data_IF_803198190691
#
_entry.id   IF_803198190691
#
_cell.length_a   1.000
_cell.length_b   1.000
_cell.length_c   1.000
_cell.angle_alpha   90.00
_cell.angle_beta   90.00
_cell.angle_gamma   90.00
#
_symmetry.space_group_name_H-M   'P 1'
#
loop_
_entity.id
_entity.type
_entity.pdbx_description
1 polymer ?
#
# COMPACT_ATOMS: atom_id res chain seq x y z
N UNK A 1 22.16 19.00 19.35
CA UNK A 1 20.70 19.08 18.88
C UNK A 1 20.41 17.54 18.36
N UNK A 2 19.07 17.05 19.15
CA UNK A 2 19.05 15.68 18.24
C UNK A 2 18.96 15.22 17.15
N UNK A 3 19.19 14.13 16.47
CA UNK A 3 18.66 13.98 15.25
C UNK A 3 17.72 13.96 15.01
N UNK A 4 17.09 13.94 13.45
CA UNK A 4 15.90 13.96 13.21
C UNK A 4 15.82 12.13 12.62
N UNK A 5 14.42 11.58 12.95
CA UNK A 5 14.33 10.11 13.11
C UNK A 5 15.00 9.51 13.65
N UNK A 6 15.20 9.87 14.92
CA UNK A 6 16.08 8.87 16.43
C UNK A 6 15.04 8.60 16.82
N UNK A 7 14.92 7.66 17.60
CA UNK A 7 13.50 7.34 18.86
C UNK A 7 13.78 8.33 19.71
N UNK A 8 13.05 8.58 20.66
CA UNK A 8 12.94 9.19 21.90
C UNK A 8 13.37 8.27 22.99
N UNK A 9 14.14 8.78 23.90
CA UNK A 9 13.94 8.01 25.24
C UNK A 9 12.55 7.41 25.52
N UNK A 10 12.52 5.86 26.05
CA UNK A 10 11.44 5.01 26.07
C UNK A 10 10.42 6.10 27.25
N UNK A 11 11.33 6.46 28.33
CA UNK A 11 10.38 6.68 29.48
C UNK A 11 9.57 7.86 28.47
N UNK A 12 9.74 8.77 27.70
CA UNK A 12 8.77 10.03 27.17
C UNK A 12 7.47 9.11 26.17
N UNK A 13 7.16 7.87 26.15
CA UNK A 13 6.07 6.75 25.15
C UNK A 13 5.64 6.53 26.06
N UNK A 14 4.22 6.08 26.19
CA UNK A 14 4.05 4.77 26.54
C UNK A 14 3.17 3.44 25.96
N UNK A 15 3.26 2.57 26.71
CA UNK A 15 2.37 1.63 26.08
C UNK A 15 1.58 1.72 24.60
N UNK A 16 2.15 1.14 23.87
CA UNK A 16 1.10 1.19 22.63
C UNK A 16 1.48 2.80 21.66
N UNK A 17 2.43 3.52 21.99
CA UNK A 17 3.22 4.75 21.64
C UNK A 17 4.32 4.31 21.23
N UNK A 18 4.82 5.05 20.27
CA UNK A 18 6.37 5.62 19.94
C UNK A 18 6.67 6.88 19.94
N UNK A 19 7.59 7.27 19.24
CA UNK A 19 7.94 8.58 19.30
C UNK A 19 9.46 8.71 18.70
N UNK A 20 9.63 9.85 17.76
CA UNK A 20 10.61 10.32 17.26
C UNK A 20 11.07 11.44 16.72
N UNK A 21 12.56 11.87 17.09
CA UNK A 21 12.68 13.27 17.15
C UNK A 21 12.66 14.01 15.46
N UNK A 22 12.19 15.23 15.53
CA UNK A 22 12.13 16.09 14.35
C UNK A 22 13.30 16.77 13.83
N UNK A 23 14.23 16.53 14.87
CA UNK A 23 15.62 17.80 14.57
C UNK A 23 15.57 19.05 14.90
N UNK A 24 14.27 19.18 15.15
CA UNK A 24 14.14 21.55 15.65
C UNK A 24 13.40 21.62 16.98
N UNK A 25 13.41 22.38 17.58
CA UNK A 25 12.86 23.11 17.82
C UNK A 25 11.61 23.98 17.96
N UNK A 26 11.85 24.59 16.83
CA UNK A 26 10.70 25.59 16.39
C UNK A 26 10.02 24.62 15.33
N UNK A 27 8.28 24.70 15.75
CA UNK A 27 7.16 23.99 15.59
C UNK A 27 6.80 25.22 14.03
N UNK A 28 7.35 26.33 13.50
CA UNK A 28 7.16 26.32 12.33
C UNK A 28 8.22 25.89 11.19
N UNK A 29 9.34 25.14 11.72
CA UNK A 29 9.86 24.68 10.54
C UNK A 29 9.68 22.97 10.42
N UNK A 30 8.39 22.50 10.89
CA UNK A 30 7.58 21.06 10.95
C UNK A 30 6.99 21.51 9.28
N UNK A 31 6.74 20.48 9.08
CA UNK A 31 6.08 20.40 7.68
C UNK A 31 4.77 20.58 7.71
N UNK A 32 3.88 20.67 7.35
CA UNK A 32 2.47 21.38 7.66
C UNK A 32 1.57 19.92 7.69
N UNK A 33 1.92 19.04 6.53
CA UNK A 33 1.15 18.03 7.34
C UNK A 33 1.39 17.40 8.38
N UNK A 34 2.26 17.41 9.04
CA UNK A 34 2.38 16.67 10.24
C UNK A 34 1.83 17.39 11.84
N UNK A 35 2.17 18.97 11.19
CA UNK A 35 1.09 20.02 12.38
C UNK A 35 -0.70 19.35 11.79
N UNK A 36 -1.39 19.30 10.89
CA UNK A 36 -2.02 19.42 10.89
C UNK A 36 -2.85 17.59 10.73
N UNK A 37 -2.48 16.64 10.84
CA UNK A 37 -2.27 15.69 10.70
C UNK A 37 -2.90 14.76 12.26
N UNK A 38 -4.43 14.21 12.43
CA UNK A 38 -5.25 14.27 13.43
C UNK A 38 -4.81 12.82 14.00
N UNK A 39 -3.91 11.99 13.56
CA UNK A 39 -2.98 10.70 13.49
C UNK A 39 -1.87 10.85 14.71
N UNK A 40 -1.25 12.33 14.66
CA UNK A 40 -0.08 12.17 14.85
C UNK A 40 -0.06 13.59 16.22
N UNK A 41 1.02 13.19 17.45
CA UNK A 41 0.75 14.24 18.77
C UNK A 41 2.30 14.71 18.45
N UNK A 42 2.57 16.25 18.44
CA UNK A 42 3.64 16.57 18.62
C UNK A 42 3.95 17.54 20.04
N UNK A 43 4.87 16.85 20.55
CA UNK A 43 5.23 16.71 22.03
C UNK A 43 6.72 17.39 22.20
N UNK A 44 7.36 17.92 23.12
CA UNK A 44 8.33 18.78 23.42
C UNK A 44 9.37 17.89 24.81
N UNK A 45 10.61 17.18 24.30
CA UNK A 45 11.18 17.47 25.52
C UNK A 45 11.76 18.27 26.43
N UNK A 46 12.07 17.70 27.41
CA UNK A 46 12.68 18.66 28.65
C UNK A 46 13.84 19.95 28.13
N UNK A 47 14.20 19.93 27.09
CA UNK A 47 15.44 20.69 26.31
C UNK A 47 14.40 21.42 25.09
N UNK A 48 13.27 20.99 24.82
CA UNK A 48 12.41 22.39 24.00
C UNK A 48 12.82 20.98 22.59
N UNK A 49 13.09 19.89 22.66
CA UNK A 49 13.46 19.11 21.30
C UNK A 49 12.14 18.98 21.24
N UNK A 50 11.53 18.88 19.28
CA UNK A 50 10.28 18.64 19.20
C UNK A 50 10.41 16.91 18.67
N UNK A 51 9.63 16.27 19.42
CA UNK A 51 8.99 14.84 18.84
C UNK A 51 7.87 14.97 18.42
N UNK A 52 7.56 13.78 17.36
CA UNK A 52 6.45 13.05 17.14
C UNK A 52 5.90 11.57 17.83
N UNK A 53 5.22 12.10 18.56
CA UNK A 53 4.75 10.83 19.13
C UNK A 53 3.16 9.87 17.80
N UNK A 54 3.42 8.90 17.55
CA UNK A 54 2.53 8.23 17.42
C UNK A 54 2.11 6.78 17.67
N UNK A 55 0.71 6.73 17.41
CA UNK A 55 0.19 5.58 17.90
C UNK A 55 0.38 3.93 17.44
N UNK A 56 1.03 2.90 17.78
CA UNK A 56 1.72 1.74 16.83
C UNK A 56 0.30 1.21 15.99
N UNK A 57 -0.60 1.37 17.00
CA UNK A 57 -1.99 0.90 16.25
C UNK A 57 -2.70 1.80 15.13
N UNK A 58 -2.34 1.25 13.93
CA UNK A 58 -2.63 1.82 12.69
C UNK A 58 -4.39 2.01 13.05
N UNK A 59 -4.99 2.81 12.27
CA UNK A 59 -6.47 3.21 12.70
C UNK A 59 -7.13 3.15 13.81
N UNK A 60 -6.50 2.62 14.96
CA UNK A 60 -6.95 2.81 16.40
C UNK A 60 -5.78 4.41 16.89
N UNK A 61 -5.50 4.90 16.53
CA UNK A 61 -4.94 5.55 17.26
C UNK A 61 -5.17 6.28 18.69
N UNK A 62 -6.11 6.16 19.27
CA UNK A 62 -6.74 6.41 20.14
C UNK A 62 -6.87 5.54 21.49
N UNK A 63 -6.09 6.30 22.92
CA UNK A 63 -6.76 4.86 23.59
C UNK A 63 -8.01 4.18 23.80
N UNK A 64 -8.89 5.00 24.05
CA UNK A 64 -10.05 5.03 23.83
C UNK A 64 -11.22 4.04 22.57
N UNK A 65 -10.33 3.60 21.51
CA UNK A 65 -10.94 2.99 20.57
C UNK A 65 -10.25 1.64 20.61
N UNK A 66 -9.19 1.39 21.29
CA UNK A 66 -8.01 0.01 21.59
C UNK A 66 -9.24 -1.18 22.12
N UNK A 67 -9.09 -2.15 20.85
CA UNK A 67 -10.17 -3.74 21.30
C UNK A 67 -9.21 -4.18 22.62
N UNK A 68 -9.72 -5.13 23.30
CA UNK A 68 -9.37 -5.65 23.91
C UNK A 68 -8.21 -6.40 24.09
N UNK A 69 -7.84 -6.94 22.18
CA UNK A 69 -6.18 -7.62 22.15
C UNK A 69 -5.52 -6.57 22.23
N UNK A 70 -5.42 -5.39 21.52
CA UNK A 70 -4.65 -4.50 21.95
C UNK A 70 -4.25 -4.11 23.67
N UNK A 71 -5.39 -4.06 23.98
CA UNK A 71 -5.07 -3.94 25.22
C UNK A 71 -4.13 -4.96 26.37
N UNK A 72 -4.33 -6.09 26.13
CA UNK A 72 -3.07 -7.38 26.18
C UNK A 72 -1.82 -7.09 25.89
N UNK A 73 -2.06 -6.57 24.44
CA UNK A 73 -0.80 -6.46 23.69
C UNK A 73 -0.67 -5.57 24.45
N UNK A 74 -0.53 -4.33 25.37
CA UNK A 74 -0.07 -2.97 25.92
C UNK A 74 0.20 -3.46 26.96
N UNK A 75 -0.27 -4.37 27.94
CA UNK A 75 -0.38 -4.86 29.22
C UNK A 75 0.90 -5.61 29.11
N UNK A 76 0.69 -6.46 28.21
CA UNK A 76 2.22 -7.19 27.80
C UNK A 76 3.55 -6.68 27.77
N UNK A 77 3.65 -5.51 26.65
CA UNK A 77 4.84 -4.45 26.37
C UNK A 77 4.97 -3.83 27.93
N UNK A 78 4.01 -3.47 28.91
CA UNK A 78 4.03 -2.90 30.07
C UNK A 78 4.90 -3.36 31.16
N UNK A 79 5.16 -4.99 31.32
CA UNK A 79 5.30 -5.82 31.98
C UNK A 79 6.81 -6.39 31.77
N UNK A 80 7.08 -5.71 30.17
CA UNK A 80 8.41 -5.91 29.61
C UNK A 80 9.38 -5.13 30.16
N UNK A 81 8.80 -4.13 30.68
CA UNK A 81 9.49 -2.64 30.93
C UNK A 81 10.28 -1.99 29.86
N UNK A 82 11.70 -1.53 30.32
CA UNK A 82 11.87 -0.54 29.25
C UNK A 82 12.65 -1.67 27.74
N UNK A 83 12.69 -1.10 26.80
CA UNK A 83 12.42 -1.62 25.34
C UNK A 83 13.71 -0.94 24.91
N UNK A 84 14.62 -1.97 24.23
CA UNK A 84 15.95 -1.46 23.21
C UNK A 84 15.23 -1.14 22.28
N UNK A 85 16.13 -0.45 21.35
CA UNK A 85 15.85 0.61 19.81
C UNK A 85 15.86 -0.68 19.07
N UNK A 86 16.71 -1.54 19.41
CA UNK A 86 16.65 -2.60 18.26
C UNK A 86 15.19 -3.49 18.71
N UNK A 87 14.46 -3.30 19.53
CA UNK A 87 13.54 -4.21 19.30
C UNK A 87 12.17 -3.09 19.36
N UNK A 88 12.04 -2.19 19.65
CA UNK A 88 11.59 -0.85 19.21
C UNK A 88 11.12 -0.63 17.72
N UNK A 89 12.64 -0.65 16.87
CA UNK A 89 12.47 -0.71 15.37
C UNK A 89 11.21 -1.87 15.05
N UNK A 90 11.99 -2.80 15.92
CA UNK A 90 11.10 -3.63 14.70
C UNK A 90 9.94 -3.91 14.88
N UNK A 91 9.14 -3.13 16.41
CA UNK A 91 7.90 -3.14 16.43
C UNK A 91 7.52 -2.13 15.56
N UNK A 92 8.10 -0.76 15.57
CA UNK A 92 7.91 -0.03 14.48
C UNK A 92 7.46 -0.69 13.73
N UNK A 93 8.33 -0.95 12.56
CA UNK A 93 8.35 -1.58 11.14
C UNK A 93 7.42 -2.60 11.28
N UNK A 94 6.95 -3.34 12.54
CA UNK A 94 5.57 -4.16 12.09
C UNK A 94 4.01 -3.36 12.08
N UNK A 95 4.17 -2.28 12.80
CA UNK A 95 2.92 -1.33 12.85
C UNK A 95 2.44 -0.69 11.98
N UNK A 96 4.24 -0.26 11.06
CA UNK A 96 3.73 0.13 9.62
C UNK A 96 3.19 -0.62 7.99
N UNK A 97 3.32 -1.80 8.41
CA UNK A 97 3.08 -3.11 7.59
C UNK A 97 1.42 -2.70 7.17
N UNK A 98 1.19 -2.55 6.02
CA UNK A 98 -0.24 -2.32 5.70
C UNK A 98 -0.60 -3.17 4.67
N UNK A 99 -1.42 -3.91 4.44
CA UNK A 99 -1.97 -5.18 3.84
C UNK A 99 -2.54 -5.01 2.34
N UNK A 100 -1.78 -4.10 1.77
CA UNK A 100 -2.32 -2.88 0.12
C UNK A 100 -0.85 -2.96 -0.83
N UNK A 101 0.13 -3.93 -0.24
CA UNK A 101 1.21 -4.13 -1.13
C UNK A 101 0.97 -5.88 -1.68
N UNK A 102 2.10 -6.14 -2.87
CA UNK A 102 2.09 -7.56 -3.50
C UNK A 102 3.32 -8.36 -3.00
N UNK A 103 4.20 -7.21 -1.92
CA UNK A 103 5.19 -7.79 -1.54
C UNK A 103 5.39 -8.07 -0.14
N UNK A 104 3.87 -7.75 0.31
CA UNK A 104 3.86 -8.20 1.66
C UNK A 104 4.67 -9.60 2.78
N UNK A 105 4.25 -10.53 1.72
CA UNK A 105 4.70 -12.02 2.26
C UNK A 105 6.22 -11.60 2.12
N UNK A 106 7.25 -10.93 1.72
CA UNK A 106 8.40 -10.66 1.79
C UNK A 106 8.90 -9.94 2.99
N UNK A 107 8.27 -8.95 2.86
CA UNK A 107 8.72 -8.17 4.31
C UNK A 107 7.70 -8.94 5.57
N UNK A 108 6.96 -9.53 5.81
CA UNK A 108 6.50 -10.38 7.08
C UNK A 108 8.04 -11.33 7.16
N UNK A 109 8.65 -12.34 6.04
CA UNK A 109 9.44 -12.97 6.32
C UNK A 109 10.94 -12.18 6.88
N UNK A 110 11.21 -10.86 6.60
CA UNK A 110 12.27 -10.02 6.88
C UNK A 110 11.84 -9.62 8.17
N UNK A 111 10.69 -9.28 8.43
CA UNK A 111 10.15 -9.32 10.08
C UNK A 111 10.17 -10.57 10.98
N UNK A 112 10.32 -11.65 10.39
CA UNK A 112 10.21 -12.55 11.17
C UNK A 112 11.93 -13.09 11.82
N UNK A 113 12.55 -12.88 10.19
CA UNK A 113 14.03 -12.62 10.60
C UNK A 113 14.49 -11.80 11.88
N UNK A 114 14.12 -11.09 11.90
CA UNK A 114 14.20 -9.84 12.28
C UNK A 114 14.53 -10.22 14.02
N UNK A 115 12.79 -10.17 14.63
CA UNK A 115 12.57 -11.27 15.59
C UNK A 115 13.25 -12.65 16.04
N UNK A 116 13.36 -13.36 15.09
CA UNK A 116 14.38 -14.50 15.52
C UNK A 116 15.51 -14.19 15.74
N UNK A 117 16.33 -13.41 15.03
CA UNK A 117 17.66 -12.91 15.04
C UNK A 117 18.19 -11.67 16.09
N UNK A 118 17.02 -11.38 16.67
CA UNK A 118 17.29 -10.00 17.43
C UNK A 118 18.23 -8.89 16.55
N UNK A 119 17.62 -8.56 15.71
CA UNK A 119 18.46 -8.01 14.98
C UNK A 119 17.54 -6.83 13.37
N UNK A 120 17.86 -5.66 13.58
CA UNK A 120 17.42 -4.92 12.63
C UNK A 120 17.84 -4.11 11.90
N UNK A 121 17.49 -4.40 10.47
CA UNK A 121 18.30 -3.74 9.19
C UNK A 121 17.34 -3.25 8.05
N UNK A 122 17.05 -1.79 8.16
CA UNK A 122 15.91 -1.14 7.41
C UNK A 122 16.17 -1.03 6.19
N UNK A 123 17.25 -1.43 5.45
CA UNK A 123 17.48 -1.73 4.38
C UNK A 123 17.57 -2.99 3.51
N UNK A 124 17.08 -3.89 4.57
CA UNK A 124 16.69 -5.17 4.43
C UNK A 124 15.27 -5.06 4.26
N UNK A 125 14.63 -4.45 4.62
CA UNK A 125 13.00 -4.26 4.54
C UNK A 125 12.69 -4.16 3.01
N UNK A 126 11.68 -5.02 2.38
CA UNK A 126 11.18 -4.59 0.92
C UNK A 126 10.43 -3.15 0.79
N UNK A 127 9.47 -3.33 2.18
CA UNK A 127 8.89 -2.25 2.57
C UNK A 127 8.55 -1.67 3.72
N UNK A 128 8.59 -0.55 3.95
CA UNK A 128 8.55 0.31 5.15
C UNK A 128 7.51 0.55 6.02
N UNK A 129 6.36 0.28 5.32
CA UNK A 129 5.34 0.43 5.22
C UNK A 129 4.91 2.47 5.52
N UNK A 130 3.56 2.62 5.22
CA UNK A 130 2.76 3.76 4.81
C UNK A 130 2.57 4.90 6.12
N UNK A 131 2.24 4.07 7.40
CA UNK A 131 1.99 4.56 8.27
C UNK A 131 2.84 5.14 9.85
N UNK A 132 3.64 4.82 9.43
CA UNK A 132 5.28 4.82 10.25
C UNK A 132 6.23 5.54 10.20
N UNK A 133 6.56 6.50 11.31
CA UNK A 133 8.00 7.88 10.33
C UNK A 133 9.09 7.47 10.52
N UNK A 134 9.21 6.22 11.95
CA UNK A 134 11.08 5.96 11.71
C UNK A 134 11.77 5.30 10.43
N UNK A 135 11.59 5.93 9.46
CA UNK A 135 12.04 5.37 8.21
C UNK A 135 11.53 6.25 7.12
N UNK A 136 12.47 6.59 5.75
CA UNK A 136 11.44 6.97 4.89
C UNK A 136 10.08 6.05 4.47
N UNK A 137 9.00 6.88 4.66
CA UNK A 137 7.83 5.70 3.65
C UNK A 137 8.62 5.18 2.40
N UNK A 138 8.27 4.10 2.08
CA UNK A 138 8.73 3.57 0.79
C UNK A 138 7.73 3.10 0.06
N UNK A 139 7.74 2.64 -1.08
CA UNK A 139 6.79 2.31 -2.23
C UNK A 139 7.76 0.67 -2.35
N UNK A 140 6.65 -0.01 -3.00
CA UNK A 140 7.63 -1.20 -4.10
C UNK A 140 8.84 -0.64 -4.48
N UNK A 141 9.73 -1.73 -3.91
CA UNK A 141 11.27 -1.50 -4.47
C UNK A 141 11.30 -1.05 -6.21
N UNK A 142 11.90 -0.59 -6.70
CA UNK A 142 11.73 -0.62 -8.47
C UNK A 142 10.77 -0.26 -8.81
N UNK A 143 9.77 0.52 -7.71
CA UNK A 143 8.28 1.47 -8.78
C UNK A 143 8.67 2.25 -9.45
N UNK A 144 9.72 3.15 -9.32
CA UNK A 144 10.26 4.44 -10.47
C UNK A 144 10.33 3.90 -11.79
N UNK A 145 11.13 2.80 -12.06
CA UNK A 145 11.78 1.90 -12.88
C UNK A 145 10.93 1.75 -13.44
N UNK A 146 9.73 1.00 -12.84
CA UNK A 146 8.83 0.43 -13.66
C UNK A 146 7.71 1.59 -13.90
N UNK A 147 7.22 2.81 -13.73
CA UNK A 147 6.81 3.68 -14.03
C UNK A 147 7.84 4.43 -15.55
N UNK A 148 8.98 4.49 -15.12
CA UNK A 148 9.72 5.07 -16.27
C UNK A 148 9.62 3.86 -17.78
N UNK A 149 9.73 2.63 -16.98
CA UNK A 149 9.34 2.24 -18.46
C UNK A 149 7.96 2.01 -19.18
N UNK A 150 6.92 1.93 -18.49
CA UNK A 150 5.88 2.62 -18.75
C UNK A 150 5.83 3.65 -19.93
N UNK A 151 6.20 4.83 -18.52
CA UNK A 151 6.43 6.21 -19.79
C UNK A 151 6.52 6.40 -20.91
N UNK A 152 8.35 5.48 -20.82
CA UNK A 152 8.90 5.12 -22.02
C UNK A 152 7.66 4.05 -23.56
N UNK A 153 7.29 3.25 -22.90
CA UNK A 153 6.18 2.81 -23.80
C UNK A 153 4.95 3.50 -24.56
N UNK A 154 4.57 4.12 -23.40
CA UNK A 154 3.51 5.48 -24.33
C UNK A 154 4.29 6.48 -24.98
N UNK A 155 5.42 6.70 -24.42
CA UNK A 155 6.09 7.60 -25.57
C UNK A 155 6.44 7.53 -26.88
N UNK A 156 7.29 6.26 -26.71
CA UNK A 156 7.69 5.20 -27.66
C UNK A 156 6.44 4.80 -28.98
N UNK A 157 5.01 4.80 -28.48
CA UNK A 157 4.26 4.44 -29.02
C UNK A 157 3.56 5.25 -29.92
N UNK A 158 3.65 6.75 -29.09
CA UNK A 158 3.51 7.66 -29.63
C UNK A 158 3.88 8.63 -31.10
N UNK A 159 5.01 7.97 -30.67
CA UNK A 159 6.07 8.30 -32.29
C UNK A 159 6.15 7.16 -33.21
N UNK A 160 5.51 6.34 -32.58
CA UNK A 160 5.09 5.15 -33.99
C UNK A 160 6.04 3.81 -34.13
N UNK A 161 6.83 3.90 -32.71
CA UNK A 161 7.84 2.37 -32.83
C UNK A 161 6.96 1.54 -32.97
N UNK A 162 7.15 0.18 -33.35
CA UNK A 162 6.89 -1.03 -33.81
C UNK A 162 7.36 -1.70 -32.70
N UNK A 163 5.75 -2.77 -32.30
CA UNK A 163 6.04 -3.50 -31.06
C UNK A 163 7.11 -4.04 -31.21
N UNK A 164 8.06 -4.78 -32.12
CA UNK A 164 9.26 -5.70 -31.81
C UNK A 164 10.48 -4.77 -32.24
N UNK A 165 10.62 -3.45 -31.92
CA UNK A 165 11.53 -2.59 -32.07
C UNK A 165 11.98 -1.74 -30.30
N UNK A 166 10.04 -1.53 -30.14
CA UNK A 166 10.23 -1.56 -28.41
C UNK A 166 10.26 -2.65 -27.77
N UNK A 167 10.23 -3.39 -28.06
CA UNK A 167 10.68 -5.09 -27.11
C UNK A 167 12.01 -5.18 -27.27
N UNK A 168 13.08 -5.00 -28.20
CA UNK A 168 14.05 -4.83 -28.60
C UNK A 168 14.90 -3.58 -28.10
N UNK A 169 14.59 -2.68 -27.80
CA UNK A 169 15.04 -1.54 -26.82
C UNK A 169 15.06 -1.56 -25.49
N UNK A 170 13.90 -1.94 -25.16
CA UNK A 170 13.35 -2.22 -23.66
C UNK A 170 13.84 -3.03 -22.86
N UNK A 171 13.71 -3.25 -21.68
CA UNK A 171 14.66 -4.55 -20.92
C UNK A 171 13.45 -5.61 -20.92
N UNK A 172 13.48 -7.06 -21.03
CA UNK A 172 13.16 -8.10 -21.18
C UNK A 172 11.61 -8.39 -20.42
N UNK A 173 11.35 -7.57 -19.36
CA UNK A 173 10.81 -7.85 -18.22
C UNK A 173 9.25 -6.78 -18.55
N UNK A 174 9.77 -6.07 -19.29
CA UNK A 174 8.10 -5.31 -19.59
C UNK A 174 7.64 -5.78 -21.54
N UNK A 175 8.36 -6.84 -21.88
CA UNK A 175 7.69 -7.76 -22.57
C UNK A 175 6.18 -7.73 -22.46
N UNK A 176 5.89 -8.34 -21.98
CA UNK A 176 4.05 -8.85 -21.44
C UNK A 176 3.34 -7.58 -21.79
N UNK A 177 3.58 -6.65 -20.73
CA UNK A 177 2.82 -5.10 -21.33
C UNK A 177 3.13 -4.78 -22.05
N UNK A 178 4.03 -4.43 -22.99
CA UNK A 178 4.09 -4.25 -24.48
C UNK A 178 3.35 -4.81 -25.30
N UNK A 179 3.38 -6.00 -25.46
CA UNK A 179 2.38 -7.00 -26.31
C UNK A 179 0.66 -6.86 -25.74
N UNK A 180 0.48 -6.50 -24.36
CA UNK A 180 -0.74 -6.14 -24.55
C UNK A 180 -1.45 -4.61 -24.63
N UNK A 181 0.02 -3.74 -24.44
CA UNK A 181 -0.68 -2.58 -24.80
C UNK A 181 -0.53 -2.31 -25.93
N UNK A 182 0.09 -2.62 -27.00
CA UNK A 182 -0.18 -2.52 -28.73
C UNK A 182 -1.24 -3.70 -29.10
N UNK A 183 -1.86 -4.59 -28.44
CA UNK A 183 -3.10 -5.20 -28.85
C UNK A 183 -4.23 -4.48 -28.16
N UNK A 184 -4.21 -3.25 -27.33
CA UNK A 184 -5.49 -2.71 -27.03
C UNK A 184 -6.04 -1.27 -27.84
N UNK A 185 -4.32 -1.04 -28.12
CA UNK A 185 -4.65 0.39 -29.36
C UNK A 185 -4.58 0.35 -31.07
N UNK A 186 -5.42 0.94 -31.62
CA UNK A 186 -4.91 0.91 -32.79
C UNK A 186 -3.54 1.05 -33.29
N UNK A 187 -2.87 0.98 -34.69
CA UNK A 187 -1.94 1.57 -34.94
C UNK A 187 -1.38 3.06 -34.59
N UNK A 188 -0.27 3.44 -34.87
CA UNK A 188 -0.52 5.19 -34.41
C UNK A 188 -1.40 6.07 -35.32
N UNK A 189 -0.96 5.69 -36.74
CA UNK A 189 -1.75 5.91 -38.29
C UNK A 189 -3.25 6.14 -37.94
N UNK A 190 -3.52 5.43 -36.59
CA UNK A 190 -5.32 5.20 -36.51
C UNK A 190 -5.92 5.84 -35.47
N UNK A 191 -5.10 6.04 -34.35
CA UNK A 191 -5.57 6.66 -33.15
C UNK A 191 -6.37 8.26 -33.64
N UNK A 192 -7.57 7.84 -32.92
CA UNK A 192 -8.39 9.44 -32.74
C UNK A 192 -7.99 10.45 -32.13
N UNK A 193 -7.97 11.60 -32.80
CA UNK A 193 -7.52 12.58 -31.55
C UNK A 193 -7.90 12.64 -30.25
N UNK A 194 -9.40 12.47 -29.81
CA UNK A 194 -9.25 12.44 -28.14
C UNK A 194 -8.31 11.31 -27.84
N UNK A 195 -7.83 9.75 -28.00
CA UNK A 195 -7.43 8.53 -27.80
C UNK A 195 -5.59 9.79 -27.56
N UNK A 196 -5.24 10.37 -28.42
CA UNK A 196 -3.81 10.88 -28.47
C UNK A 196 -3.90 12.11 -27.34
N UNK A 197 -4.90 12.68 -26.92
CA UNK A 197 -4.96 13.97 -25.62
C UNK A 197 -5.22 13.45 -24.79
N UNK A 198 -5.48 12.27 -24.83
CA UNK A 198 -5.66 11.67 -23.59
C UNK A 198 -4.85 10.84 -22.52
N UNK A 199 -3.97 9.83 -23.67
CA UNK A 199 -2.61 9.56 -23.65
C UNK A 199 -1.36 10.92 -23.04
N UNK A 200 -1.34 11.95 -24.00
CA UNK A 200 -0.90 12.73 -24.11
C UNK A 200 -0.98 13.56 -22.46
N UNK A 201 -2.25 13.44 -21.58
CA UNK A 201 -2.57 13.93 -20.22
C UNK A 201 -2.12 13.18 -19.26
N UNK A 202 -2.14 11.49 -19.91
CA UNK A 202 -1.45 10.44 -18.57
C UNK A 202 -0.13 10.52 -18.39
N UNK A 203 0.73 11.47 -19.96
CA UNK A 203 2.08 11.45 -19.87
C UNK A 203 2.34 12.39 -19.29
N UNK A 204 1.64 13.91 -18.96
CA UNK A 204 2.08 14.62 -18.53
C UNK A 204 2.28 14.54 -16.80
N UNK A 205 1.73 13.68 -16.01
CA UNK A 205 1.63 13.28 -14.50
C UNK A 205 2.81 12.60 -14.26
N UNK A 206 3.71 11.71 -15.57
CA UNK A 206 4.83 10.62 -15.01
C UNK A 206 5.87 11.74 -14.26
N UNK A 207 6.50 12.80 -14.28
CA UNK A 207 6.85 13.03 -13.75
C UNK A 207 7.02 13.34 -11.85
N UNK A 208 5.56 13.30 -11.57
CA UNK A 208 4.88 12.96 -11.01
C UNK A 208 5.09 11.51 -10.16
N UNK A 209 4.15 10.47 -11.04
CA UNK A 209 4.77 9.46 -10.74
C UNK A 209 6.01 8.55 -11.06
N UNK A 210 7.45 9.19 -11.12
CA UNK A 210 8.30 8.80 -11.07
C UNK A 210 8.93 9.34 -9.98
N UNK A 211 8.09 10.48 -9.49
CA UNK A 211 9.42 11.55 -8.29
C UNK A 211 10.19 12.14 -8.83
N UNK A 212 10.10 12.38 -10.14
CA UNK A 212 11.19 13.35 -11.09
C UNK A 212 10.96 14.71 -11.09
N UNK A 213 10.33 15.07 -9.76
CA UNK A 213 10.58 16.25 -9.01
C UNK A 213 10.18 16.55 -7.38
N UNK A 214 11.35 17.08 -7.09
CA UNK A 214 11.62 17.26 -5.61
C UNK A 214 10.69 17.98 -4.46
N UNK A 215 9.96 19.12 -5.57
CA UNK A 215 9.16 20.34 -4.96
C UNK A 215 7.48 19.71 -5.46
N UNK A 216 7.27 18.74 -4.40
CA UNK A 216 5.43 18.11 -4.76
C UNK A 216 4.66 19.55 -4.64
N UNK A 217 4.53 20.60 -4.22
CA UNK A 217 3.46 21.69 -4.15
C UNK A 217 3.58 22.18 -5.75
N UNK A 218 5.18 22.25 -6.07
CA UNK A 218 5.18 22.63 -7.82
C UNK A 218 4.51 21.92 -8.75
N UNK A 219 5.19 21.19 -8.51
CA UNK A 219 4.85 19.69 -9.00
C UNK A 219 2.94 19.47 -9.21
N UNK A 220 2.30 19.41 -8.14
CA UNK A 220 0.63 19.80 -8.04
C UNK A 220 0.55 20.76 -8.84
N UNK A 221 1.09 22.29 -9.02
CA UNK A 221 0.65 23.63 -9.72
C UNK A 221 0.92 23.29 -11.05
N UNK A 222 2.03 22.64 -11.54
CA UNK A 222 2.55 22.77 -13.05
C UNK A 222 1.74 21.30 -13.64
N UNK A 223 1.45 20.13 -12.82
CA UNK A 223 0.62 19.02 -13.39
C UNK A 223 -1.00 19.23 -13.33
N UNK A 224 -1.57 19.28 -11.83
CA UNK A 224 -2.88 19.34 -11.76
C UNK A 224 -3.67 20.52 -12.13
N UNK A 225 -3.43 21.75 -11.48
CA UNK A 225 -4.03 22.82 -11.25
C UNK A 225 -4.31 23.66 -12.37
N UNK A 226 -4.85 24.72 -12.29
CA UNK A 226 -5.50 25.78 -13.59
C UNK A 226 -4.06 26.34 -14.00
N UNK A 227 -4.37 26.24 -15.42
CA UNK A 227 -2.59 26.61 -15.46
C UNK A 227 -1.85 26.23 -15.76
N UNK A 228 -1.34 24.74 -15.44
CA UNK A 228 -0.93 23.80 -15.97
C UNK A 228 -1.00 23.05 -16.80
N UNK A 229 0.23 22.39 -17.26
CA UNK A 229 0.48 21.21 -18.22
C UNK A 229 -0.93 20.64 -18.62
N UNK A 230 -1.41 20.01 -17.42
CA UNK A 230 -2.64 18.94 -17.49
C UNK A 230 -3.68 19.74 -18.00
N UNK A 231 -4.05 20.84 -17.38
CA UNK A 231 -5.66 21.54 -17.10
C UNK A 231 -5.80 22.16 -18.63
N UNK A 232 -4.09 22.06 -19.45
CA UNK A 232 -4.38 22.89 -21.29
C UNK A 232 -4.90 21.46 -21.71
N UNK A 233 -4.32 20.25 -21.34
CA UNK A 233 -4.94 19.18 -22.51
C UNK A 233 -6.46 18.95 -22.02
N UNK A 234 -6.74 18.92 -20.73
CA UNK A 234 -8.10 19.12 -20.52
C UNK A 234 -9.37 20.13 -21.36
N UNK A 235 -8.91 21.14 -21.08
CA UNK A 235 -9.73 22.24 -22.20
C UNK A 235 -9.85 22.00 -23.24
N UNK A 236 -8.14 21.04 -24.08
CA UNK A 236 -8.56 20.51 -25.33
C UNK A 236 -9.14 19.92 -25.99
N UNK A 237 -9.32 18.48 -24.50
CA UNK A 237 -10.38 17.60 -24.45
C UNK A 237 -11.67 18.05 -24.14
N UNK A 238 -11.97 18.66 -23.53
CA UNK A 238 -13.27 19.85 -23.41
C UNK A 238 -13.99 20.20 -24.34
N UNK A 239 -12.99 21.09 -25.52
CA UNK A 239 -13.50 21.45 -26.51
C UNK A 239 -14.06 20.40 -28.03
N UNK A 240 -12.85 19.51 -27.53
CA UNK A 240 -13.36 18.18 -28.85
C UNK A 240 -14.28 18.01 -28.65
N UNK A 241 -14.55 17.34 -27.49
CA UNK A 241 -16.01 16.19 -26.97
C UNK A 241 -17.56 17.43 -26.38
N UNK A 242 -17.63 18.77 -26.63
CA UNK A 242 -17.92 19.63 -26.08
C UNK A 242 -18.72 19.25 -24.47
N UNK A 243 -17.84 19.51 -23.84
CA UNK A 243 -18.16 19.46 -22.10
C UNK A 243 -18.34 20.41 -21.48
N UNK A 244 -18.12 20.26 -20.46
CA UNK A 244 -18.37 21.04 -19.34
C UNK A 244 -17.14 21.61 -18.87
N UNK A 245 -16.56 22.21 -17.84
CA UNK A 245 -15.49 22.07 -16.99
C UNK A 245 -15.21 20.96 -16.82
N UNK A 246 -13.98 20.19 -17.07
CA UNK A 246 -13.18 18.63 -16.41
C UNK A 246 -12.21 18.96 -15.92
N UNK A 247 -11.45 19.80 -15.06
CA UNK A 247 -10.06 19.74 -14.45
C UNK A 247 -10.26 19.94 -13.39
N UNK A 248 -10.00 18.69 -12.72
CA UNK A 248 -10.08 18.75 -11.18
C UNK A 248 -11.53 18.44 -10.59
N UNK A 249 -12.23 17.65 -12.00
CA UNK A 249 -14.04 17.55 -11.29
C UNK A 249 -14.10 16.53 -10.47
N UNK A 250 -14.73 16.31 -9.43
CA UNK A 250 -15.22 15.63 -7.84
C UNK A 250 -15.64 14.14 -8.92
N UNK A 251 -15.57 13.22 -8.50
CA UNK A 251 -16.00 11.90 -8.95
C UNK A 251 -17.48 12.42 -8.66
N UNK A 252 -17.79 12.67 -7.64
CA UNK A 252 -19.59 12.80 -6.95
C UNK A 252 -20.41 13.72 -7.70
N UNK A 253 -19.67 14.88 -8.57
CA UNK A 253 -19.85 15.61 -9.90
C UNK A 253 -20.20 15.04 -11.31
N UNK A 254 -19.02 14.02 -11.31
CA UNK A 254 -18.96 12.91 -12.40
C UNK A 254 -20.56 12.02 -12.27
N UNK A 255 -20.50 11.66 -11.60
CA UNK A 255 -21.81 10.83 -11.04
C UNK A 255 -22.99 11.45 -11.44
N UNK A 256 -23.39 12.96 -10.88
CA UNK A 256 -24.17 13.29 -11.33
C UNK A 256 -24.69 13.87 -12.74
N UNK A 257 -23.77 14.28 -13.23
CA UNK A 257 -23.46 14.57 -14.96
C UNK A 257 -23.69 13.35 -15.24
N UNK A 258 -23.44 12.20 -15.36
CA UNK A 258 -23.64 10.93 -16.08
C UNK A 258 -25.14 10.27 -16.13
N UNK A 259 -25.85 11.16 -14.55
CA UNK A 259 -27.49 10.73 -14.45
C UNK A 259 -27.64 11.58 -16.22
N UNK A 260 -27.39 12.26 -16.48
CA UNK A 260 -27.64 13.63 -17.19
C UNK A 260 -27.84 13.23 -18.86
N UNK A 261 -27.00 12.30 -19.28
CA UNK A 261 -25.86 11.89 -20.72
C UNK A 261 -27.08 10.86 -21.14
N UNK A 262 -27.69 11.14 -21.81
CA UNK A 262 -28.71 10.03 -22.45
C UNK A 262 -27.99 9.06 -23.14
N UNK A 263 -27.11 9.58 -24.03
CA UNK A 263 -26.11 8.71 -24.93
C UNK A 263 -25.00 7.38 -24.38
N UNK A 264 -25.50 6.54 -24.66
CA UNK A 264 -24.36 5.59 -24.15
C UNK A 264 -23.10 5.73 -24.08
N UNK A 265 -22.98 6.09 -26.17
CA UNK A 265 -21.60 6.39 -26.20
C UNK A 265 -20.59 7.65 -25.73
N UNK A 266 -21.70 8.75 -25.48
CA UNK A 266 -21.09 10.23 -24.85
C UNK A 266 -21.20 9.75 -23.50
N UNK A 267 -22.06 8.91 -22.55
CA UNK A 267 -21.26 8.94 -21.12
C UNK A 267 -20.04 7.43 -21.11
N UNK A 268 -20.34 6.56 -22.07
CA UNK A 268 -18.44 5.96 -22.08
C UNK A 268 -17.70 7.01 -22.09
N UNK A 269 -17.22 7.96 -23.08
CA UNK A 269 -16.14 8.63 -23.28
C UNK A 269 -16.22 9.75 -22.42
N UNK A 270 -17.51 10.44 -21.68
CA UNK A 270 -17.31 11.02 -20.49
C UNK A 270 -16.54 10.05 -19.36
N UNK A 271 -16.50 9.20 -18.98
CA UNK A 271 -16.00 8.18 -18.01
C UNK A 271 -14.73 8.03 -18.52
N UNK A 272 -14.42 8.01 -19.59
CA UNK A 272 -12.89 7.55 -19.69
C UNK A 272 -11.84 8.69 -19.49
N UNK A 273 -12.91 9.83 -20.34
CA UNK A 273 -12.20 11.21 -19.87
C UNK A 273 -11.89 11.64 -18.19
N UNK A 274 -12.94 12.00 -17.35
CA UNK A 274 -12.81 12.22 -16.04
C UNK A 274 -12.50 11.08 -15.30
N UNK A 275 -11.69 9.88 -15.93
CA UNK A 275 -11.69 8.64 -14.91
C UNK A 275 -9.41 9.45 -15.11
N UNK A 276 -9.48 10.45 -16.18
CA UNK A 276 -8.13 10.75 -16.34
C UNK A 276 -8.22 12.17 -16.05
N UNK A 277 -8.94 13.39 -15.92
CA UNK A 277 -9.34 14.23 -15.78
C UNK A 277 -9.51 14.91 -14.79
N UNK A 278 -10.41 13.82 -13.56
CA UNK A 278 -10.83 13.84 -12.71
C UNK A 278 -9.90 14.49 -11.23
N UNK A 279 -10.47 14.93 -9.93
CA UNK A 279 -9.64 14.48 -8.75
C UNK A 279 -9.11 13.00 -8.57
N UNK A 280 -10.14 12.33 -8.90
CA UNK A 280 -9.80 10.41 -8.40
C UNK A 280 -8.74 10.12 -9.78
N UNK A 281 -7.73 10.51 -10.68
CA UNK A 281 -6.94 9.97 -11.15
C UNK A 281 -5.86 9.92 -10.69
N UNK A 282 -4.71 11.01 -10.27
CA UNK A 282 -3.87 11.15 -10.38
C UNK A 282 -3.30 11.87 -9.15
N UNK A 283 -3.95 12.78 -8.81
CA UNK A 283 -3.99 13.99 -8.04
C UNK A 283 -4.64 13.19 -6.83
N UNK A 284 -5.71 12.58 -6.70
CA UNK A 284 -6.22 11.75 -5.66
C UNK A 284 -5.96 10.11 -4.92
N UNK A 285 -5.28 9.96 -6.08
CA UNK A 285 -4.37 8.53 -5.78
C UNK A 285 -2.93 9.31 -5.18
N UNK A 286 -3.36 9.06 -3.53
CA UNK A 286 -1.75 8.55 -2.82
C UNK A 286 -0.54 8.27 -3.91
N UNK A 287 0.32 8.10 -4.22
CA UNK A 287 1.45 7.77 -4.30
C UNK A 287 1.84 6.10 -3.51
N UNK A 288 0.71 6.05 -2.84
CA UNK A 288 0.52 4.78 -2.49
C UNK A 288 0.13 3.75 -3.91
N UNK A 289 0.80 2.96 -3.97
CA UNK A 289 1.05 2.07 -5.19
C UNK A 289 0.35 0.69 -5.57
N UNK A 290 -0.79 0.54 -4.05
CA UNK A 290 -1.47 -0.13 -3.82
C UNK A 290 -2.45 -0.82 -5.08
N UNK A 291 -2.81 0.26 -5.64
CA UNK A 291 -3.48 0.10 -6.89
C UNK A 291 -2.93 0.75 -8.23
N UNK A 292 -1.84 1.77 -8.46
CA UNK A 292 -1.50 3.03 -9.04
C UNK A 292 -0.96 1.66 -10.69
N UNK A 293 -0.74 0.54 -10.57
CA UNK A 293 -0.26 -0.10 -11.48
C UNK A 293 -1.40 -0.45 -11.90
N UNK A 294 -2.14 -1.02 -11.30
CA UNK A 294 -3.60 -1.86 -11.89
C UNK A 294 -4.42 -0.74 -12.59
N UNK A 295 -4.68 0.34 -12.03
CA UNK A 295 -5.49 1.53 -12.31
C UNK A 295 -5.03 2.05 -13.67
N UNK A 296 -3.80 2.14 -13.69
CA UNK A 296 -2.98 2.60 -14.84
C UNK A 296 -3.57 1.77 -16.09
N UNK A 297 -3.29 0.29 -15.97
CA UNK A 297 -3.56 -0.30 -16.88
C UNK A 297 -4.69 -0.78 -17.47
N UNK A 298 -5.68 -0.42 -16.45
CA UNK A 298 -7.18 -0.24 -16.85
C UNK A 298 -7.97 0.53 -17.26
N UNK A 299 -7.03 2.07 -16.99
CA UNK A 299 -7.31 2.83 -17.69
C UNK A 299 -6.74 2.91 -19.35
N UNK A 300 -5.45 2.59 -19.62
CA UNK A 300 -4.61 2.48 -20.75
C UNK A 300 -5.60 1.12 -21.91
N UNK A 301 -6.13 0.29 -21.05
CA UNK A 301 -7.33 -0.42 -21.81
C UNK A 301 -8.43 0.34 -22.73
N UNK A 302 -8.65 0.70 -21.44
CA UNK A 302 -9.96 1.38 -21.81
C UNK A 302 -10.48 2.73 -22.59
N UNK A 303 -9.28 3.60 -22.93
CA UNK A 303 -8.11 4.20 -24.01
C UNK A 303 -8.21 3.67 -25.25
N UNK A 304 -7.43 2.52 -24.95
CA UNK A 304 -7.00 2.26 -26.18
C UNK A 304 -8.26 1.76 -26.63
N UNK A 305 -9.37 0.25 -26.29
CA UNK A 305 -10.43 0.04 -26.68
C UNK A 305 -11.43 1.24 -26.88
N UNK A 306 -11.55 2.18 -26.74
CA UNK A 306 -12.34 2.94 -26.43
C UNK A 306 -13.65 2.54 -25.64
N UNK A 307 -13.74 1.55 -24.57
CA UNK A 307 -14.43 0.65 -24.04
C UNK A 307 -14.51 1.02 -22.71
N UNK A 308 -15.85 0.87 -21.74
CA UNK A 308 -15.34 1.14 -20.46
C UNK A 308 -15.43 -0.43 -19.53
N UNK A 309 -15.20 -1.57 -20.79
CA UNK A 309 -15.46 -2.95 -20.13
C UNK A 309 -13.82 -3.39 -19.25
N UNK A 310 -13.81 -4.38 -18.57
CA UNK A 310 -12.64 -4.81 -18.31
C UNK A 310 -11.79 -5.19 -19.15
N UNK A 311 -10.99 -5.54 -18.40
CA UNK A 311 -9.91 -6.61 -19.16
C UNK A 311 -9.88 -7.71 -19.01
N UNK A 312 -10.23 -8.64 -20.24
CA UNK A 312 -11.24 -9.48 -19.87
C UNK A 312 -10.77 -11.07 -20.00
N UNK A 313 -9.15 -11.33 -20.06
CA UNK A 313 -8.30 -11.96 -19.98
C UNK A 313 -7.51 -12.12 -18.69
N UNK A 314 -7.75 -10.90 -17.57
CA UNK A 314 -7.15 -10.51 -16.45
C UNK A 314 -8.42 -11.42 -15.36
N UNK A 315 -8.04 -12.33 -14.78
CA UNK A 315 -8.92 -13.14 -13.73
C UNK A 315 -8.96 -12.29 -12.15
N UNK A 316 -9.86 -11.36 -12.50
CA UNK A 316 -10.76 -10.47 -11.18
C UNK A 316 -10.28 -11.33 -10.05
N UNK A 317 -9.76 -10.42 -8.29
CA UNK A 317 -9.33 -11.36 -7.10
C UNK A 317 -8.31 -12.00 -7.13
N UNK A 318 -7.49 -12.43 -8.39
CA UNK A 318 -6.08 -13.29 -8.65
C UNK A 318 -5.53 -12.92 -7.38
N UNK A 319 -5.02 -11.97 -7.12
CA UNK A 319 -3.83 -11.95 -6.55
C UNK A 319 -4.21 -11.61 -4.89
N UNK A 320 -5.66 -11.19 -4.97
CA UNK A 320 -6.49 -10.93 -3.52
C UNK A 320 -6.35 -12.17 -3.10
N UNK A 321 -6.63 -13.51 -3.65
CA UNK A 321 -6.90 -15.11 -3.59
C UNK A 321 -5.58 -15.23 -2.64
N UNK A 322 -4.68 -14.90 -3.55
CA UNK A 322 -3.04 -15.48 -3.59
C UNK A 322 -2.60 -14.63 -2.25
N UNK A 323 -2.81 -13.65 -1.99
CA UNK A 323 -2.46 -13.01 -0.49
C UNK A 323 -2.90 -13.33 0.61
N UNK A 324 -4.49 -13.73 0.19
CA UNK A 324 -5.27 -14.05 1.67
C UNK A 324 -5.06 -15.12 1.90
N UNK A 325 -4.75 -16.40 1.13
CA UNK A 325 -4.10 -18.01 1.06
C UNK A 325 -2.55 -17.68 2.11
N UNK A 326 -1.66 -16.62 1.45
CA UNK A 326 -0.36 -16.94 1.97
C UNK A 326 -0.62 -16.05 3.36
N UNK A 327 -1.45 -15.42 3.73
CA UNK A 327 -1.80 -14.30 5.31
C UNK A 327 -2.00 -15.71 6.40
N UNK A 328 -2.90 -16.48 6.00
CA UNK A 328 -3.56 -17.70 6.60
C UNK A 328 -2.57 -18.53 7.22
N UNK A 329 -1.66 -18.55 6.11
CA UNK A 329 -0.80 -19.43 6.50
C UNK A 329 0.41 -18.95 7.61
N UNK A 330 0.50 -17.68 7.77
CA UNK A 330 1.61 -17.09 8.24
C UNK A 330 0.81 -16.97 9.82
N UNK A 331 -0.71 -16.37 9.61
CA UNK A 331 -1.18 -15.90 11.04
C UNK A 331 -1.66 -17.61 11.62
N UNK A 332 -1.55 -18.43 11.20
CA UNK A 332 -1.96 -20.01 11.87
C UNK A 332 -0.49 -20.24 12.13
N UNK A 333 0.39 -20.40 11.88
CA UNK A 333 1.75 -20.42 11.57
C UNK A 333 2.46 -19.60 13.44
N UNK A 334 1.94 -18.20 13.40
CA UNK A 334 2.07 -17.56 14.14
C UNK A 334 1.42 -18.07 15.66
N UNK A 335 0.05 -18.05 15.36
CA UNK A 335 -1.24 -18.28 16.29
C UNK A 335 -0.21 -20.06 16.89
N UNK A 336 -0.12 -20.94 16.84
CA UNK A 336 0.09 -22.31 16.92
C UNK A 336 1.81 -22.02 17.43
N UNK A 337 2.67 -21.11 16.52
CA UNK A 337 4.04 -20.69 17.89
C UNK A 337 3.97 -20.86 19.09
N UNK A 338 3.15 -19.38 18.90
CA UNK A 338 2.58 -18.66 19.87
C UNK A 338 1.88 -19.90 21.11
N UNK A 339 0.95 -20.24 20.87
CA UNK A 339 0.77 -21.29 21.53
C UNK A 339 1.68 -22.55 21.74
N UNK A 340 3.39 -23.04 21.37
CA UNK A 340 3.87 -23.91 21.87
C UNK A 340 3.12 -25.18 20.82
N UNK A 341 2.50 -24.91 20.12
CA UNK A 341 2.47 -26.50 19.22
C UNK A 341 3.34 -26.68 18.21
N UNK A 342 4.20 -28.28 18.52
CA UNK A 342 4.94 -28.39 17.24
C UNK A 342 4.46 -28.52 15.91
N UNK A 343 5.74 -28.05 14.83
CA UNK A 343 5.23 -27.63 13.29
C UNK A 343 4.85 -29.02 13.53
N UNK A 344 4.95 -30.47 13.17
CA UNK A 344 4.56 -31.54 12.70
C UNK A 344 3.20 -31.59 13.00
N UNK A 345 3.29 -31.02 14.40
CA UNK A 345 1.86 -31.98 14.31
C UNK A 345 0.73 -30.75 13.85
N UNK A 346 1.06 -29.66 13.93
CA UNK A 346 0.03 -28.61 13.36
C UNK A 346 0.14 -29.10 11.55
N UNK A 347 1.02 -29.64 11.06
CA UNK A 347 1.31 -29.32 9.48
C UNK A 347 0.88 -31.29 9.58
N UNK A 348 0.40 -32.66 10.18
CA UNK A 348 0.08 -33.31 10.30
C UNK A 348 -1.73 -33.27 10.30
N UNK A 349 -2.10 -32.39 11.33
CA UNK A 349 -3.56 -32.18 11.50
C UNK A 349 -3.91 -31.32 10.31
N UNK A 350 -3.28 -30.24 9.66
CA UNK A 350 -4.06 -29.49 8.19
C UNK A 350 -3.63 -30.93 7.17
N UNK A 351 -2.48 -31.92 7.12
CA UNK A 351 -2.93 -32.93 6.12
C UNK A 351 -4.61 -33.69 6.48
N UNK A 352 -5.19 -33.64 7.31
CA UNK A 352 -6.71 -34.01 7.09
C UNK A 352 -7.62 -32.93 6.71
N UNK A 353 -7.32 -31.73 6.45
CA UNK A 353 -8.31 -30.96 5.63
C UNK A 353 -8.10 -30.44 4.63
N UNK A 354 -9.23 -30.45 3.60
CA UNK A 354 -9.49 -29.74 2.10
C UNK A 354 -9.43 -28.55 2.17
N UNK A 355 -8.32 -27.42 2.38
CA UNK A 355 -8.64 -25.72 2.40
C UNK A 355 -8.77 -25.45 1.04
N UNK A 356 -8.15 -25.79 -0.34
CA UNK A 356 -8.18 -25.55 -1.60
C UNK A 356 -7.32 -25.01 -1.75
N UNK A 357 -6.00 -25.05 -1.28
CA UNK A 357 -4.84 -24.57 -0.82
C UNK A 357 -3.35 -25.14 -0.17
N UNK A 358 -2.56 -24.97 0.45
CA UNK A 358 -1.26 -25.31 0.82
C UNK A 358 -1.04 -24.35 1.56
N UNK A 359 -1.13 -24.24 2.90
CA UNK A 359 -0.45 -22.97 3.61
C UNK A 359 0.92 -23.62 4.20
N UNK A 360 1.70 -24.80 4.10
CA UNK A 360 2.91 -25.56 4.25
C UNK A 360 3.98 -24.64 4.56
N UNK A 361 4.11 -23.88 3.01
CA UNK A 361 5.32 -23.02 2.82
C UNK A 361 5.37 -21.46 4.23
N UNK A 362 4.32 -21.17 4.15
CA UNK A 362 4.50 -20.05 5.37
C UNK A 362 4.49 -19.96 6.65
N UNK A 363 3.95 -21.58 7.03
CA UNK A 363 3.85 -21.70 8.26
C UNK A 363 5.39 -22.28 8.70
N UNK A 364 5.94 -23.00 7.94
CA UNK A 364 6.94 -23.47 8.20
C UNK A 364 8.10 -22.15 7.86
N UNK A 365 8.62 -21.46 6.96
CA UNK A 365 9.11 -20.06 7.46
C UNK A 365 8.80 -19.68 8.97
N UNK A 366 7.36 -19.20 9.00
CA UNK A 366 7.47 -18.83 10.89
C UNK A 366 8.41 -19.60 11.58
N UNK A 367 8.36 -21.36 11.68
CA UNK A 367 9.14 -21.89 12.73
C UNK A 367 10.38 -21.91 12.46
N UNK A 368 10.85 -21.56 11.19
CA UNK A 368 12.60 -21.61 10.52
C UNK A 368 12.78 -20.74 11.22
N UNK A 369 12.34 -19.22 11.32
CA UNK A 369 13.14 -17.81 11.14
C UNK A 369 12.71 -17.91 12.98
N UNK A 370 12.17 -18.53 13.47
CA UNK A 370 11.65 -18.13 15.14
C UNK A 370 12.41 -19.04 15.65
N UNK A 371 12.91 -20.09 14.97
CA UNK A 371 13.60 -21.37 15.99
C UNK A 371 12.95 -21.77 17.68
N UNK A 372 13.31 -22.52 18.07
CA UNK A 372 13.33 -22.68 19.31
C UNK A 372 13.32 -21.82 20.79
N UNK A 373 14.17 -21.15 20.02
CA UNK A 373 14.39 -20.01 21.54
C UNK A 373 13.66 -18.93 21.95
N UNK A 374 12.26 -19.08 22.61
CA UNK A 374 11.42 -18.18 23.18
C UNK A 374 12.27 -17.56 23.86
N UNK A 375 11.62 -16.22 24.38
CA UNK A 375 11.37 -15.12 25.20
C UNK A 375 10.21 -14.39 25.30
N UNK A 376 10.34 -13.77 26.57
CA UNK A 376 8.83 -13.00 26.14
C UNK A 376 8.68 -11.93 25.62
N UNK A 377 9.85 -10.87 24.87
CA UNK A 377 9.98 -9.59 24.26
C UNK A 377 9.85 -10.30 22.21
N UNK A 378 10.05 -11.53 22.39
CA UNK A 378 10.13 -12.07 20.97
C UNK A 378 8.14 -12.81 21.02
N UNK A 379 7.88 -13.51 22.18
CA UNK A 379 6.37 -13.59 22.27
C UNK A 379 5.27 -12.27 22.04
N UNK A 380 6.25 -11.22 22.46
CA UNK A 380 5.08 -9.82 22.11
C UNK A 380 5.48 -9.72 20.92
N UNK A 381 6.46 -9.38 20.56
CA UNK A 381 6.90 -9.41 19.20
C UNK A 381 5.65 -10.02 17.89
N UNK A 382 5.76 -11.25 17.84
CA UNK A 382 5.11 -12.36 17.35
C UNK A 382 3.44 -11.80 17.65
N UNK A 383 3.16 -11.63 19.07
CA UNK A 383 1.79 -11.62 19.04
C UNK A 383 1.57 -9.92 18.65
N UNK A 384 2.23 -9.02 18.32
CA UNK A 384 1.86 -8.09 17.75
C UNK A 384 2.09 -8.38 15.98
N UNK A 385 2.40 -8.34 15.48
CA UNK A 385 2.85 -9.03 14.01
C UNK A 385 1.49 -10.14 13.83
N UNK A 386 1.07 -10.99 14.58
CA UNK A 386 -0.22 -11.87 14.41
C UNK A 386 -0.96 -10.74 14.38
N UNK A 387 -1.12 -9.40 15.45
CA UNK A 387 -2.42 -8.68 15.45
C UNK A 387 -2.37 -7.93 14.18
N UNK A 388 -0.79 -7.19 13.87
CA UNK A 388 -0.90 -6.43 12.44
C UNK A 388 -1.56 -7.62 11.25
N UNK A 389 -1.23 -8.76 11.40
CA UNK A 389 -2.28 -9.14 10.41
C UNK A 389 -3.29 -9.89 10.10
N UNK A 390 -3.64 -10.22 10.86
CA UNK A 390 -5.03 -10.63 11.70
C UNK A 390 -6.03 -9.44 11.37
N UNK A 391 -6.41 -8.44 11.91
CA UNK A 391 -6.99 -7.27 12.36
C UNK A 391 -6.82 -6.06 11.38
N UNK A 392 -5.65 -6.46 10.46
CA UNK A 392 -4.99 -5.25 9.56
C UNK A 392 -6.84 -4.41 9.57
N UNK A 393 -6.55 -3.20 10.57
CA UNK A 393 -8.08 -2.20 10.45
C UNK A 393 -8.46 -1.89 9.05
N UNK A 394 -7.93 -1.69 7.74
CA UNK A 394 -7.75 -1.52 6.89
C UNK A 394 -8.94 -2.72 5.81
N UNK A 395 -9.73 -2.81 6.40
CA UNK A 395 -11.46 -3.57 6.33
C UNK A 395 -12.60 -2.48 6.56
N UNK A 396 -12.26 -1.26 7.63
CA UNK A 396 -13.00 -0.23 7.44
C UNK A 396 -13.66 -0.12 6.55
N UNK A 397 -15.25 0.28 6.28
CA UNK A 397 -15.63 0.12 4.68
C UNK A 397 -15.57 0.81 3.47
N UNK A 398 -14.36 1.36 4.03
CA UNK A 398 -13.75 2.96 2.90
C UNK A 398 -12.27 2.06 2.62
N UNK A 399 -11.29 1.04 3.76
CA UNK A 399 -9.83 1.36 3.33
C UNK A 399 -9.79 0.12 1.96
N UNK A 400 -8.34 0.66 1.26
CA UNK A 400 -8.28 -0.45 0.14
C UNK A 400 -6.98 -1.08 0.43
N UNK A 401 -7.92 -2.52 1.24
CA UNK A 401 -7.05 -3.43 1.25
C UNK A 401 -6.93 -4.70 0.36
N UNK A 402 -5.31 -4.69 -0.44
CA UNK A 402 -5.28 -5.90 -1.52
C UNK A 402 -5.67 -7.72 -0.43
N UNK A 403 -6.67 -8.04 0.71
CA UNK A 403 -6.53 -8.89 1.15
C UNK A 403 -7.79 -8.81 1.55
N UNK A 404 -8.70 -10.37 1.09
CA UNK A 404 -10.18 -10.46 1.45
C UNK A 404 -9.90 -11.29 2.69
N UNK A 405 -10.04 -10.44 4.22
CA UNK A 405 -9.82 -11.21 5.36
C UNK A 405 -10.92 -11.52 5.83
N UNK A 406 -12.58 -11.39 5.40
CA UNK A 406 -13.36 -11.85 5.50
C UNK A 406 -13.57 -13.58 4.95
N UNK A 407 -12.71 -13.86 3.90
CA UNK A 407 -12.75 -15.19 3.45
C UNK A 407 -11.60 -16.05 4.12
N UNK A 408 -10.68 -15.62 4.47
CA UNK A 408 -9.85 -16.14 5.39
C UNK A 408 -10.19 -17.12 6.56
N UNK A 409 -11.34 -15.68 7.73
CA UNK A 409 -11.70 -16.18 8.76
C UNK A 409 -12.87 -16.94 8.53
N UNK A 410 -13.70 -16.80 7.46
CA UNK A 410 -14.98 -17.97 6.81
C UNK A 410 -14.43 -19.30 7.10
N UNK A 411 -13.34 -19.34 6.00
CA UNK A 411 -12.52 -20.69 6.11
C UNK A 411 -12.02 -21.25 6.88
N UNK A 412 -11.00 -20.58 7.84
CA UNK A 412 -11.10 -20.98 9.31
C UNK A 412 -12.16 -21.90 10.28
N UNK A 413 -13.52 -21.21 10.11
CA UNK A 413 -14.05 -20.90 10.74
C UNK A 413 -14.73 -22.24 10.38
N UNK A 414 -15.34 -22.74 8.60
CA UNK A 414 -15.45 -23.73 7.81
C UNK A 414 -14.30 -24.62 8.36
N UNK A 415 -13.45 -24.76 8.97
CA UNK A 415 -12.47 -25.94 8.94
C UNK A 415 -12.20 -26.48 10.68
N UNK A 416 -12.70 -25.61 11.94
CA UNK A 416 -13.05 -25.17 12.53
C UNK A 416 -11.19 -25.38 13.24
N UNK A 417 -11.13 -24.51 12.54
CA UNK A 417 -9.45 -23.87 12.86
C UNK A 417 -9.50 -22.29 13.74
N UNK A 418 -9.28 -22.72 14.64
CA UNK A 418 -9.33 -21.52 15.68
C UNK A 418 -7.87 -20.67 15.39
N UNK A 419 -8.44 -19.31 14.75
CA UNK A 419 -7.06 -18.29 15.21
C UNK A 419 -6.57 -17.53 15.89
N UNK A 420 -7.48 -17.44 16.65
CA UNK A 420 -7.25 -16.27 18.20
C UNK A 420 -7.02 -17.11 19.12
N UNK A 421 -6.53 -18.56 19.09
CA UNK A 421 -6.76 -19.75 20.46
C UNK A 421 -5.61 -19.22 21.38
N UNK A 422 -4.31 -18.14 20.64
CA UNK A 422 -3.37 -17.57 20.92
C UNK A 422 -4.09 -16.52 22.28
N UNK A 423 -4.71 -15.83 21.54
CA UNK A 423 -5.04 -14.55 22.30
C UNK A 423 -6.56 -15.04 23.09
N UNK A 424 -7.19 -16.18 23.15
CA UNK A 424 -7.78 -16.24 23.98
C UNK A 424 -7.20 -16.85 25.12
N UNK A 425 -6.34 -17.64 25.10
CA UNK A 425 -5.23 -18.12 26.16
C UNK A 425 -5.04 -17.24 27.18
N UNK A 426 -5.26 -15.86 27.08
CA UNK A 426 -4.62 -15.06 28.02
C UNK A 426 -5.23 -14.36 28.52
N UNK A 427 -6.91 -14.51 27.98
CA UNK A 427 -7.78 -14.12 28.85
C UNK A 427 -8.34 -14.76 29.69
#
# INVERSE_FOLDING_TARGET
MVKKDELVPYGLVSPGFEGIYQGTKDKSALDDWLINDDDLFIGSDKSGNLYMRYSFWTLTYKPDQWTNEIKILNEIQESLGELDDTTRYIRSAIGSLVLCDQGIPTTIDQLLDFIGSNYYDKKRLFHLGCWMTSGKRSTQPDWQRSMAYIEKVLVNFLKGISITDQIKQLDGCIEGFIRRFYSWFPSRGNLNELQELILNRILVSFPYLTHGIDNHKKMMEDVFEIGGSGSIIDEQIRILEDLQPITGIKWGEVRKTLKTINDPLKKQKFLIICSVTGDYFLSGLSTCHHNLFRFLESILYKIGTMTNDQITNRVHGTERKRLGNLLFGYILGLNSWLMKKPMDILLLDLGYLDLGFNPRNEIQRVYAYLANNRNPIKEWLIGSLWHQLMYNEVNLPHTPGLINHKDMLELANKHNLNLFEWMESLT
#
